data_IF_522386301361
#
_entry.id   IF_522386301361
#
_cell.length_a   1.000
_cell.length_b   1.000
_cell.length_c   1.000
_cell.angle_alpha   90.00
_cell.angle_beta   90.00
_cell.angle_gamma   90.00
#
_symmetry.space_group_name_H-M   'P 1'
#
loop_
_entity.id
_entity.type
_entity.pdbx_description
1 polymer ?
#
# COMPACT_ATOMS: atom_id res chain seq x y z
N UNK A 1 -13.30 50.77 10.65
CA UNK A 1 -14.38 49.38 10.30
C UNK A 1 -14.66 49.47 9.10
N UNK A 2 -14.15 49.01 7.88
CA UNK A 2 -14.61 49.33 6.84
C UNK A 2 -15.98 47.92 6.56
N UNK A 3 -17.06 47.84 6.10
CA UNK A 3 -17.84 46.71 5.08
C UNK A 3 -17.96 46.95 4.27
N UNK A 4 -17.20 46.10 3.09
CA UNK A 4 -17.33 46.13 1.77
C UNK A 4 -18.13 45.24 1.82
N UNK A 5 -19.20 45.83 1.27
CA UNK A 5 -20.10 44.75 0.72
C UNK A 5 -19.96 44.32 -0.86
N UNK A 6 -19.45 42.86 -1.13
CA UNK A 6 -19.48 42.35 -1.97
C UNK A 6 -20.43 41.62 -2.88
N UNK A 7 -21.21 42.98 -3.54
CA UNK A 7 -22.17 43.10 -4.41
C UNK A 7 -21.11 43.08 -5.48
N UNK A 8 -21.39 41.97 -6.07
CA UNK A 8 -21.33 40.94 -7.51
C UNK A 8 -22.11 41.37 -8.32
N UNK A 9 -22.54 42.17 -9.40
CA UNK A 9 -23.51 42.09 -10.25
C UNK A 9 -23.58 41.16 -11.58
N UNK A 10 -23.98 40.25 -11.06
CA UNK A 10 -23.67 39.09 -11.86
C UNK A 10 -25.16 39.26 -12.63
N UNK A 11 -24.63 39.85 -13.91
CA UNK A 11 -25.43 39.49 -14.68
C UNK A 11 -24.99 38.41 -15.66
N UNK A 12 -26.61 37.76 -16.22
CA UNK A 12 -26.34 36.60 -16.89
C UNK A 12 -26.92 36.89 -18.38
N UNK A 13 -26.31 36.48 -19.66
CA UNK A 13 -26.67 36.83 -20.58
C UNK A 13 -27.63 35.73 -20.83
N UNK A 14 -28.62 35.53 -21.46
CA UNK A 14 -29.97 34.79 -22.05
C UNK A 14 -30.49 34.93 -22.87
N UNK A 15 -30.63 33.38 -24.29
CA UNK A 15 -31.00 33.86 -25.04
C UNK A 15 -32.29 33.80 -25.04
N UNK A 16 -32.85 34.89 -26.52
CA UNK A 16 -34.33 35.29 -26.66
C UNK A 16 -35.16 34.71 -26.06
N UNK A 17 -35.47 33.01 -27.07
CA UNK A 17 -36.01 32.02 -27.21
C UNK A 17 -36.02 31.61 -25.26
N UNK A 18 -35.46 31.82 -24.42
CA UNK A 18 -35.41 31.28 -23.05
C UNK A 18 -36.90 31.65 -22.27
N UNK A 19 -37.22 30.19 -22.09
CA UNK A 19 -38.63 30.09 -21.13
C UNK A 19 -38.74 30.13 -20.00
N UNK A 20 -38.88 31.89 -19.73
CA UNK A 20 -38.79 32.39 -18.24
C UNK A 20 -40.48 31.32 -17.45
N UNK A 21 -40.39 30.85 -17.37
CA UNK A 21 -41.69 29.38 -16.45
C UNK A 21 -41.28 30.95 -15.63
N UNK A 22 -42.51 30.93 -15.26
CA UNK A 22 -42.90 31.46 -13.27
C UNK A 22 -42.56 30.64 -12.65
N UNK A 23 -41.27 30.65 -11.70
CA UNK A 23 -41.14 30.25 -10.50
C UNK A 23 -42.45 29.43 -10.01
N UNK A 24 -42.15 27.99 -9.67
CA UNK A 24 -43.52 27.31 -9.08
C UNK A 24 -42.50 26.58 -8.22
N UNK A 25 -42.59 26.89 -6.86
CA UNK A 25 -42.14 26.31 -5.63
C UNK A 25 -42.16 24.77 -5.79
N UNK A 26 -41.22 23.73 -6.08
CA UNK A 26 -41.36 22.90 -5.89
C UNK A 26 -41.55 22.13 -4.35
N UNK A 27 -42.54 21.34 -3.84
CA UNK A 27 -43.05 21.29 -2.85
C UNK A 27 -41.85 19.76 -2.23
N UNK A 28 -40.67 20.99 -2.07
CA UNK A 28 -40.07 20.39 -1.42
C UNK A 28 -39.86 20.04 0.09
N UNK A 29 -40.42 18.92 0.06
CA UNK A 29 -40.26 18.45 1.80
C UNK A 29 -38.74 18.60 1.99
N UNK A 30 -38.55 19.71 2.96
CA UNK A 30 -37.31 20.16 3.65
C UNK A 30 -36.85 18.71 4.46
N UNK A 31 -37.01 17.63 4.06
CA UNK A 31 -36.35 16.91 4.81
C UNK A 31 -35.18 17.13 5.69
N UNK A 32 -34.91 17.74 6.89
CA UNK A 32 -33.71 18.23 7.45
C UNK A 32 -33.02 17.01 7.38
N UNK A 33 -32.62 16.44 6.63
CA UNK A 33 -31.06 15.22 6.38
C UNK A 33 -30.08 16.63 6.79
N UNK A 34 -29.95 16.61 8.30
CA UNK A 34 -28.51 16.97 8.92
C UNK A 34 -27.60 16.75 7.53
N UNK A 35 -27.47 17.93 6.87
CA UNK A 35 -26.05 17.58 5.90
C UNK A 35 -24.78 17.95 6.97
N UNK A 36 -24.37 16.75 7.42
CA UNK A 36 -23.25 16.14 7.99
C UNK A 36 -22.30 14.74 7.75
N UNK A 37 -23.27 14.50 6.52
CA UNK A 37 -22.34 13.14 6.26
C UNK A 37 -21.03 13.72 5.62
N UNK A 38 -19.97 14.11 7.33
CA UNK A 38 -18.44 14.40 6.97
C UNK A 38 -17.85 12.75 5.78
N UNK A 39 -17.48 13.93 4.53
CA UNK A 39 -17.14 12.49 3.79
C UNK A 39 -16.01 11.81 4.89
N UNK A 40 -16.07 10.42 4.42
CA UNK A 40 -15.00 9.64 5.04
C UNK A 40 -13.51 9.87 4.09
N UNK A 41 -13.06 10.51 5.10
CA UNK A 41 -11.89 10.95 4.27
C UNK A 41 -11.13 9.57 4.06
N UNK A 42 -11.00 9.58 2.19
CA UNK A 42 -10.67 8.60 1.50
C UNK A 42 -9.52 8.04 2.27
N UNK A 43 -9.17 7.16 2.68
CA UNK A 43 -8.54 6.00 3.52
C UNK A 43 -7.31 5.94 2.13
N UNK A 44 -6.09 7.04 2.63
CA UNK A 44 -5.01 6.77 1.92
C UNK A 44 -4.63 5.90 1.80
N UNK A 45 -4.88 4.93 0.45
CA UNK A 45 -4.39 3.37 0.33
C UNK A 45 -2.87 3.99 0.25
N UNK A 46 -2.24 2.91 1.63
CA UNK A 46 -1.43 2.68 1.91
C UNK A 46 -0.46 2.20 0.70
N UNK A 47 0.66 2.68 0.46
CA UNK A 47 1.29 2.06 -0.36
C UNK A 47 1.31 0.33 0.05
N UNK A 48 1.26 -0.65 -0.57
CA UNK A 48 1.25 -2.18 0.03
C UNK A 48 2.51 -2.55 0.84
N UNK A 49 2.79 -2.36 1.63
CA UNK A 49 3.90 -2.49 2.28
C UNK A 49 4.99 -3.56 2.10
N UNK A 50 5.94 -3.22 1.87
CA UNK A 50 7.07 -4.57 0.99
C UNK A 50 7.42 -5.15 1.90
N UNK A 51 6.98 -6.39 1.35
CA UNK A 51 7.06 -7.90 2.31
C UNK A 51 8.40 -8.08 2.79
N UNK A 52 8.31 -8.51 4.10
CA UNK A 52 9.84 -8.42 4.57
C UNK A 52 10.63 -9.82 4.33
N UNK A 53 11.60 -9.48 3.62
CA UNK A 53 12.34 -10.67 3.46
C UNK A 53 12.89 -11.67 4.11
N UNK A 54 12.78 -11.47 5.45
CA UNK A 54 13.10 -13.11 6.62
C UNK A 54 12.10 -13.97 6.38
N UNK A 55 10.98 -13.62 6.50
CA UNK A 55 9.73 -15.19 6.80
C UNK A 55 10.19 -15.79 5.09
N UNK A 56 10.73 -15.25 3.96
CA UNK A 56 10.78 -15.69 3.10
C UNK A 56 12.13 -16.74 2.84
N UNK A 57 13.19 -15.87 3.48
CA UNK A 57 14.54 -16.48 3.58
C UNK A 57 14.12 -17.73 4.76
N UNK A 58 13.44 -17.97 5.50
CA UNK A 58 13.43 -19.05 6.83
C UNK A 58 13.04 -20.22 6.57
N UNK A 59 11.51 -19.71 5.79
CA UNK A 59 10.89 -20.70 4.69
C UNK A 59 11.54 -21.45 4.09
N UNK A 60 11.99 -21.33 3.17
CA UNK A 60 13.78 -21.76 2.01
C UNK A 60 14.34 -22.19 2.85
N UNK A 61 14.92 -21.39 3.93
CA UNK A 61 16.06 -22.39 5.04
C UNK A 61 15.67 -23.42 5.55
N UNK A 62 14.08 -23.52 6.16
CA UNK A 62 13.51 -24.47 7.05
C UNK A 62 13.07 -25.74 5.58
N UNK A 63 12.96 -25.51 4.32
CA UNK A 63 12.83 -26.48 3.32
C UNK A 63 13.82 -27.11 2.93
N UNK A 64 14.99 -26.68 3.47
CA UNK A 64 16.35 -27.78 3.04
C UNK A 64 16.70 -27.96 1.28
N UNK A 65 15.81 -27.71 0.63
CA UNK A 65 15.99 -28.19 -0.61
C UNK A 65 17.10 -27.24 -1.43
N UNK A 66 17.23 -25.83 -1.08
CA UNK A 66 18.02 -25.19 -2.33
C UNK A 66 19.69 -24.79 -1.59
N UNK A 67 20.21 -24.79 -2.74
CA UNK A 67 21.45 -24.32 -2.64
C UNK A 67 21.32 -22.55 -2.21
N UNK A 68 23.07 -21.94 -1.66
CA UNK A 68 22.65 -20.60 -1.34
C UNK A 68 22.33 -19.65 -2.78
N UNK A 69 23.09 -20.40 -4.08
CA UNK A 69 22.84 -19.85 -5.15
C UNK A 69 21.11 -19.63 -5.34
N UNK A 70 20.54 -20.82 -5.53
CA UNK A 70 19.21 -21.45 -5.25
C UNK A 70 18.17 -20.28 -4.69
N UNK A 71 18.42 -19.96 -3.39
CA UNK A 71 17.79 -19.14 -2.55
C UNK A 71 17.93 -18.33 -2.69
N UNK A 72 18.85 -17.50 -3.45
CA UNK A 72 19.09 -15.75 -3.77
C UNK A 72 18.86 -15.95 -4.88
N UNK A 73 18.62 -16.90 -6.71
CA UNK A 73 17.49 -16.66 -7.26
C UNK A 73 16.03 -16.97 -7.27
N UNK A 74 15.67 -17.27 -6.45
CA UNK A 74 14.26 -17.47 -5.85
C UNK A 74 13.65 -16.23 -5.29
N UNK A 75 15.02 -15.38 -4.21
CA UNK A 75 14.33 -14.16 -3.47
C UNK A 75 13.96 -13.07 -4.57
N UNK A 76 15.11 -13.20 -5.60
CA UNK A 76 14.79 -12.39 -6.68
C UNK A 76 13.59 -12.22 -7.56
N UNK A 77 13.11 -13.69 -7.51
CA UNK A 77 11.45 -14.08 -7.93
C UNK A 77 10.59 -14.04 -7.63
N UNK A 78 10.84 -13.99 -5.99
CA UNK A 78 9.30 -13.41 -5.27
C UNK A 78 9.34 -12.39 -4.85
N UNK A 79 10.94 -11.81 -4.69
CA UNK A 79 10.68 -10.47 -4.01
C UNK A 79 11.34 -9.44 -4.63
N UNK A 80 11.30 -9.28 -5.97
CA UNK A 80 12.15 -8.43 -6.84
C UNK A 80 11.87 -7.21 -6.29
N UNK A 81 11.14 -6.30 -5.59
CA UNK A 81 11.15 -5.04 -5.47
C UNK A 81 11.40 -4.92 -4.08
N UNK A 82 11.76 -5.47 -3.50
CA UNK A 82 11.81 -5.87 -1.75
C UNK A 82 13.44 -6.32 -1.79
N UNK A 83 14.14 -6.58 -2.54
CA UNK A 83 16.04 -6.88 -3.08
C UNK A 83 16.57 -5.85 -3.35
N UNK A 84 15.88 -5.01 -4.29
CA UNK A 84 16.61 -3.91 -4.47
C UNK A 84 17.67 -3.09 -3.49
N UNK A 85 19.07 -2.83 -4.12
CA UNK A 85 19.30 -1.82 -3.17
C UNK A 85 20.26 -2.91 -1.42
N UNK A 86 19.65 -4.25 -1.34
CA UNK A 86 20.22 -4.91 -0.46
C UNK A 86 21.07 -5.88 -1.09
N UNK A 87 21.90 -6.30 0.14
CA UNK A 87 22.87 -7.71 -0.02
C UNK A 87 21.77 -8.76 0.29
N UNK A 88 21.21 -9.68 -0.32
CA UNK A 88 20.59 -11.04 -0.20
C UNK A 88 21.43 -12.02 0.24
N UNK A 89 22.73 -11.89 0.06
CA UNK A 89 23.66 -13.18 0.69
C UNK A 89 23.99 -12.49 2.04
N UNK A 90 24.30 -11.54 2.42
CA UNK A 90 24.16 -11.17 3.82
C UNK A 90 23.41 -11.17 4.93
N UNK A 91 21.92 -11.12 3.65
CA UNK A 91 20.64 -11.02 4.57
C UNK A 91 20.42 -13.19 4.69
N UNK A 92 20.95 -13.80 3.97
CA UNK A 92 20.88 -14.99 4.19
C UNK A 92 21.79 -15.55 5.06
N UNK A 93 22.96 -15.08 5.47
CA UNK A 93 23.96 -15.19 6.63
C UNK A 93 23.39 -14.47 7.52
N UNK A 94 23.14 -13.82 7.64
CA UNK A 94 22.62 -13.20 9.06
C UNK A 94 21.32 -14.12 9.19
N UNK A 95 20.92 -14.71 8.90
CA UNK A 95 19.16 -15.18 9.01
C UNK A 95 19.97 -16.54 9.55
N UNK A 96 20.70 -17.24 8.66
CA UNK A 96 21.69 -18.78 9.74
C UNK A 96 22.42 -18.28 10.28
N UNK A 97 23.11 -17.17 10.62
CA UNK A 97 23.71 -17.23 12.22
C UNK A 97 22.48 -16.68 13.25
N UNK A 98 21.56 -16.56 12.90
CA UNK A 98 20.56 -15.97 13.93
C UNK A 98 19.63 -17.24 14.55
N UNK A 99 19.45 -18.30 13.49
CA UNK A 99 19.06 -19.46 13.79
C UNK A 99 19.95 -20.61 14.52
N UNK A 100 21.48 -20.66 14.76
CA UNK A 100 22.81 -21.15 15.27
C UNK A 100 22.61 -20.08 16.93
N UNK A 101 22.24 -19.14 16.79
CA UNK A 101 22.05 -18.78 18.06
C UNK A 101 21.08 -18.70 18.67
N UNK A 102 19.89 -19.61 18.54
CA UNK A 102 18.90 -19.70 18.63
C UNK A 102 18.98 -21.58 18.71
N UNK A 103 20.06 -22.02 18.60
CA UNK A 103 20.50 -23.68 18.67
C UNK A 103 20.08 -24.42 17.80
N UNK A 104 19.78 -23.83 16.53
CA UNK A 104 19.16 -24.81 15.47
C UNK A 104 20.24 -25.09 14.57
N UNK A 105 20.48 -26.15 14.17
CA UNK A 105 21.58 -26.84 13.43
C UNK A 105 21.55 -26.74 11.84
N UNK A 106 22.44 -25.92 11.73
CA UNK A 106 22.47 -25.29 9.99
C UNK A 106 23.44 -26.14 9.93
N UNK A 107 23.21 -27.31 8.92
CA UNK A 107 23.32 -28.18 7.96
C UNK A 107 23.89 -28.23 6.93
N UNK A 108 24.53 -28.82 5.67
CA UNK A 108 25.27 -28.29 4.78
C UNK A 108 25.35 -30.15 4.08
N UNK A 109 24.01 -29.98 2.99
CA UNK A 109 24.15 -31.61 2.26
C UNK A 109 25.06 -31.83 1.05
N UNK A 110 25.48 -32.83 1.07
CA UNK A 110 26.07 -33.08 -0.25
C UNK A 110 26.49 -32.56 -1.32
N UNK A 111 25.23 -32.16 -1.92
CA UNK A 111 24.93 -31.29 -2.95
C UNK A 111 24.75 -29.99 -2.23
N UNK A 112 25.60 -29.28 -1.54
CA UNK A 112 25.48 -27.88 -0.74
C UNK A 112 24.40 -26.97 -0.61
N UNK A 113 23.15 -28.19 -0.62
CA UNK A 113 22.11 -27.50 0.34
C UNK A 113 22.21 -27.01 1.04
N UNK A 114 21.21 -26.12 1.93
CA UNK A 114 21.62 -25.37 2.88
C UNK A 114 20.55 -25.45 3.72
N UNK A 115 19.89 -26.18 4.89
CA UNK A 115 18.82 -26.55 5.33
C UNK A 115 19.20 -26.50 6.89
N UNK A 116 17.95 -25.95 8.10
CA UNK A 116 18.41 -25.66 9.31
C UNK A 116 17.35 -26.51 9.89
N UNK A 117 17.79 -27.16 10.56
CA UNK A 117 17.18 -27.99 11.99
C UNK A 117 16.79 -27.83 13.04
#
# INVERSE_FOLDING_TARGET
MLLQSLVSDNRIAVPPDYPLLSYREPAFETRACAYSRRPKRAETRTPPRPKPLAPLIDAMLLAGNKTMRGILRELRRKASASCRGKDLKANVRARLYWFRQKGRTVRRDSRSCVSVV
#
